data_IF_031127816255
#
_entry.id   IF_031127816255
#
_cell.length_a   1.000
_cell.length_b   1.000
_cell.length_c   1.000
_cell.angle_alpha   90.00
_cell.angle_beta   90.00
_cell.angle_gamma   90.00
#
_symmetry.space_group_name_H-M   'P 1'
#
loop_
_entity.id
_entity.type
_entity.pdbx_description
1 polymer ?
#
# COMPACT_ATOMS: atom_id res chain seq x y z
N UNK A 1 -14.33 2.40 6.39
CA UNK A 1 -13.40 1.62 7.42
C UNK A 1 -12.64 2.33 8.04
N UNK A 2 -11.81 2.90 7.63
CA UNK A 2 -10.67 3.65 8.28
C UNK A 2 -11.22 4.79 9.71
N UNK A 3 -12.26 5.59 8.76
CA UNK A 3 -13.10 6.88 9.64
C UNK A 3 -13.64 5.97 11.23
N UNK A 4 -14.31 5.24 10.40
CA UNK A 4 -14.95 3.96 12.16
C UNK A 4 -13.94 3.83 12.88
N UNK A 5 -12.56 3.36 12.45
CA UNK A 5 -11.47 2.65 13.28
C UNK A 5 -10.89 4.02 13.82
N UNK A 6 -10.54 4.66 13.39
CA UNK A 6 -10.39 6.09 13.80
C UNK A 6 -11.15 6.33 14.88
N UNK A 7 -12.14 6.62 14.44
CA UNK A 7 -13.26 7.04 15.83
C UNK A 7 -13.12 6.22 16.79
N UNK A 8 -13.27 4.61 17.10
CA UNK A 8 -13.25 3.35 18.07
C UNK A 8 -11.77 4.06 18.53
N UNK A 9 -10.80 4.32 18.05
CA UNK A 9 -9.25 4.27 18.75
C UNK A 9 -9.79 6.31 19.88
N UNK A 10 -10.03 6.63 19.02
CA UNK A 10 -10.20 8.16 20.08
C UNK A 10 -11.63 8.26 21.03
N UNK A 11 -12.72 7.16 20.68
CA UNK A 11 -13.39 6.73 21.73
C UNK A 11 -12.87 5.84 23.32
N UNK A 12 -12.27 4.80 22.64
CA UNK A 12 -11.09 4.50 23.55
C UNK A 12 -10.48 4.94 24.24
N UNK A 13 -10.48 6.82 24.04
CA UNK A 13 -9.33 7.49 24.96
C UNK A 13 -7.95 7.60 24.44
N UNK A 14 -7.67 7.18 22.96
CA UNK A 14 -6.27 7.36 22.67
C UNK A 14 -5.92 8.77 22.03
N UNK A 15 -4.77 9.49 22.23
CA UNK A 15 -4.15 10.67 22.27
C UNK A 15 -4.09 10.60 20.75
N UNK A 16 -3.54 9.50 19.78
CA UNK A 16 -3.46 9.35 18.66
C UNK A 16 -4.17 8.67 17.83
N UNK A 17 -4.57 7.99 16.63
CA UNK A 17 -4.74 7.36 15.14
C UNK A 17 -3.91 6.96 14.56
N UNK A 18 -3.97 5.90 14.46
CA UNK A 18 -3.15 5.27 13.67
C UNK A 18 -3.59 5.43 12.22
N UNK A 19 -2.71 5.76 11.08
CA UNK A 19 -2.72 5.84 9.83
C UNK A 19 -1.73 5.41 9.10
N UNK A 20 -1.82 5.26 8.12
CA UNK A 20 -0.82 3.95 6.90
C UNK A 20 -1.31 2.50 7.30
N UNK A 21 -1.31 2.27 8.38
CA UNK A 21 -1.84 0.77 8.87
C UNK A 21 -3.15 0.37 8.11
N UNK A 22 -4.02 0.47 7.44
CA UNK A 22 -5.00 0.17 6.42
C UNK A 22 -4.65 -0.04 4.75
N UNK A 23 -4.82 -1.34 4.66
CA UNK A 23 -4.01 -1.81 2.92
C UNK A 23 -5.41 -2.71 2.74
N UNK A 24 -5.82 -2.45 1.12
CA UNK A 24 -6.66 -3.68 0.79
C UNK A 24 -6.06 -4.73 0.50
N UNK A 25 -4.85 -5.21 0.70
CA UNK A 25 -4.44 -6.67 0.66
C UNK A 25 -3.02 -6.55 1.84
N UNK A 26 -1.74 -5.98 1.88
CA UNK A 26 -0.96 -5.94 2.36
C UNK A 26 -0.60 -4.55 2.38
N UNK A 27 0.24 -4.52 3.92
CA UNK A 27 1.08 -2.69 4.45
C UNK A 27 2.64 -3.02 3.75
N UNK A 28 3.20 -3.97 3.10
CA UNK A 28 4.16 -3.96 3.29
C UNK A 28 4.16 -4.15 1.34
N UNK A 29 3.34 -4.44 0.63
CA UNK A 29 2.91 -4.30 -0.61
C UNK A 29 2.50 -2.72 -0.81
N UNK A 30 1.62 -1.71 0.02
CA UNK A 30 1.46 -0.41 -0.16
C UNK A 30 3.11 0.32 0.04
N UNK A 31 4.12 -0.14 0.97
CA UNK A 31 5.69 0.57 0.93
C UNK A 31 5.95 0.16 -0.50
N UNK A 32 6.08 -0.84 -0.81
CA UNK A 32 6.57 -1.24 -2.32
C UNK A 32 6.19 -0.08 -3.53
N UNK A 33 4.67 0.05 -3.46
CA UNK A 33 3.93 0.73 -4.47
C UNK A 33 4.57 2.50 -4.34
N UNK A 34 4.45 2.99 -2.91
CA UNK A 34 4.31 4.05 -2.40
C UNK A 34 5.91 4.41 -3.49
N UNK A 35 7.45 3.76 -3.08
CA UNK A 35 8.48 3.56 -3.65
C UNK A 35 8.66 3.70 -5.13
N UNK A 36 7.48 3.06 -5.95
CA UNK A 36 7.49 2.54 -7.17
C UNK A 36 7.96 1.46 -7.58
N UNK A 37 8.19 0.32 -6.48
CA UNK A 37 9.18 -0.99 -6.39
C UNK A 37 8.42 -2.08 -6.72
N UNK A 38 7.93 -1.57 -8.59
CA UNK A 38 6.99 -2.78 -9.26
C UNK A 38 7.74 -3.42 -10.02
N UNK A 39 8.22 -4.80 -10.38
CA UNK A 39 8.57 -5.69 -10.82
C UNK A 39 7.84 -5.13 -12.01
N UNK A 40 8.94 -5.53 -13.55
CA UNK A 40 8.29 -4.90 -14.75
C UNK A 40 7.44 -5.90 -15.77
N UNK A 41 7.13 -6.85 -15.10
CA UNK A 41 5.89 -8.15 -15.30
C UNK A 41 4.79 -7.37 -15.40
N UNK A 42 5.04 -6.26 -14.50
CA UNK A 42 3.24 -5.69 -14.40
C UNK A 42 2.91 -4.59 -14.89
N UNK A 43 4.04 -3.86 -15.90
CA UNK A 43 4.26 -3.09 -16.84
C UNK A 43 4.38 -1.84 -16.71
N UNK A 44 4.12 -1.48 -15.49
CA UNK A 44 3.73 -0.13 -14.70
C UNK A 44 4.40 1.13 -14.81
N UNK A 45 5.35 1.19 -15.63
CA UNK A 45 6.85 2.08 -15.62
C UNK A 45 5.93 3.39 -15.98
N UNK A 46 5.06 3.57 -17.17
CA UNK A 46 4.23 5.10 -17.03
C UNK A 46 3.63 5.28 -15.43
N UNK A 47 2.91 4.61 -14.94
CA UNK A 47 2.25 4.69 -13.51
C UNK A 47 3.10 5.35 -12.30
N UNK A 48 4.58 4.28 -12.66
CA UNK A 48 5.43 4.87 -11.49
C UNK A 48 5.84 6.13 -11.93
N UNK A 49 5.99 6.79 -13.23
CA UNK A 49 6.54 7.87 -13.55
C UNK A 49 5.20 8.95 -13.53
N UNK A 50 4.29 8.87 -13.72
CA UNK A 50 3.28 9.88 -13.02
C UNK A 50 2.74 10.16 -11.91
N UNK A 51 3.24 9.03 -10.81
CA UNK A 51 3.57 9.15 -9.59
C UNK A 51 2.03 8.55 -9.36
N UNK A 52 1.35 7.74 -9.76
CA UNK A 52 -0.54 7.55 -9.69
C UNK A 52 -0.38 5.71 -10.05
N UNK A 53 0.37 4.73 -9.02
CA UNK A 53 0.03 3.45 -9.05
C UNK A 53 -1.50 3.22 -9.36
N UNK A 54 -2.04 2.21 -10.43
CA UNK A 54 -3.52 2.32 -9.98
C UNK A 54 -3.60 0.98 -9.09
N UNK A 55 -4.77 0.99 -7.99
CA UNK A 55 -5.32 -0.22 -7.61
C UNK A 55 -5.08 -1.63 -8.04
N UNK A 56 -5.69 -1.72 -9.32
CA UNK A 56 -5.50 -2.86 -10.16
C UNK A 56 -4.29 -2.90 -10.61
N UNK A 57 -3.40 -2.21 -10.77
CA UNK A 57 -1.80 -2.97 -10.82
C UNK A 57 -1.09 -3.06 -9.28
N UNK A 58 -1.61 -2.89 -8.16
CA UNK A 58 -1.55 -3.55 -6.81
C UNK A 58 -2.24 -4.62 -6.95
N UNK A 59 -3.37 -4.99 -7.06
CA UNK A 59 -3.82 -6.22 -7.11
C UNK A 59 -3.54 -7.35 -7.63
N UNK A 60 -2.77 -6.77 -9.40
CA UNK A 60 -1.99 -7.78 -9.59
C UNK A 60 -0.33 -8.40 -9.11
N UNK A 61 -0.05 -7.32 -8.61
CA UNK A 61 1.13 -7.78 -7.37
C UNK A 61 0.79 -8.45 -6.83
N UNK A 62 -0.45 -8.58 -6.00
CA UNK A 62 -0.92 -8.94 -4.82
C UNK A 62 -1.60 -10.40 -5.19
N UNK A 63 -2.22 -10.39 -6.37
CA UNK A 63 -3.03 -11.78 -6.69
C UNK A 63 -2.52 -12.31 -8.45
N UNK A 64 -2.15 -11.68 -8.73
CA UNK A 64 -1.58 -11.84 -10.70
C UNK A 64 -2.67 -11.18 -10.97
N UNK A 65 -4.06 -10.98 -10.79
CA UNK A 65 -4.98 -10.37 -11.68
C UNK A 65 -5.61 -9.27 -11.14
N UNK A 66 -6.69 -8.34 -11.73
CA UNK A 66 -7.15 -7.55 -11.95
C UNK A 66 -8.18 -6.78 -12.36
N UNK A 67 -9.53 -6.41 -12.63
CA UNK A 67 -10.15 -6.57 -13.46
C UNK A 67 -9.41 -5.36 -14.69
N UNK A 68 -8.31 -4.90 -14.76
CA UNK A 68 -7.56 -4.28 -15.90
C UNK A 68 -5.86 -4.70 -15.86
N UNK A 69 -5.04 -4.36 -17.18
CA UNK A 69 -3.98 -4.93 -16.87
C UNK A 69 -3.70 -6.34 -17.62
N UNK A 70 -3.00 -6.94 -17.85
CA UNK A 70 -2.47 -7.84 -18.54
C UNK A 70 -2.51 -9.19 -17.04
N UNK A 71 -3.04 -10.15 -16.66
CA UNK A 71 -2.34 -10.93 -15.79
C UNK A 71 -0.77 -11.29 -16.04
N UNK A 72 -0.20 -11.58 -14.49
CA UNK A 72 1.03 -11.80 -14.45
C UNK A 72 1.33 -12.97 -13.06
N UNK A 73 2.14 -13.54 -12.91
CA UNK A 73 2.52 -13.88 -11.40
C UNK A 73 2.39 -12.87 -10.69
N UNK A 74 1.62 -13.28 -9.44
CA UNK A 74 1.84 -12.61 -8.14
C UNK A 74 3.08 -12.30 -7.82
N UNK A 75 3.49 -11.92 -6.74
CA UNK A 75 4.74 -11.65 -5.95
C UNK A 75 5.12 -12.82 -5.05
N UNK A 76 5.62 -13.13 -4.65
CA UNK A 76 5.71 -13.97 -3.58
C UNK A 76 5.28 -13.69 -1.99
N UNK A 77 4.56 -14.34 -1.33
CA UNK A 77 4.17 -14.38 -0.32
C UNK A 77 5.10 -14.92 0.74
N UNK A 78 5.04 -14.55 1.90
CA UNK A 78 6.03 -15.27 3.03
C UNK A 78 5.59 -14.39 4.48
N UNK A 79 5.71 -15.28 5.43
CA UNK A 79 5.42 -15.23 6.54
C UNK A 79 5.82 -14.10 7.49
N UNK A 80 5.25 -13.03 7.88
CA UNK A 80 5.33 -11.91 8.73
C UNK A 80 6.23 -12.46 10.30
N UNK A 81 7.12 -12.72 9.96
CA UNK A 81 8.07 -13.16 11.70
C UNK A 81 7.51 -14.08 11.56
N UNK A 82 7.81 -14.31 13.20
CA UNK A 82 6.93 -15.82 13.87
C UNK A 82 5.26 -15.77 13.54
N UNK A 83 5.05 -14.64 12.82
CA UNK A 83 2.80 -14.44 13.10
C UNK A 83 2.39 -15.19 11.89
N UNK A 84 0.98 -15.39 11.91
CA UNK A 84 -0.01 -16.35 10.96
C UNK A 84 -0.07 -15.12 9.32
N UNK A 85 0.58 -13.54 10.01
CA UNK A 85 0.46 -12.71 9.13
C UNK A 85 1.03 -13.41 8.09
N UNK A 86 1.03 -12.70 6.50
CA UNK A 86 1.27 -12.89 5.53
C UNK A 86 1.97 -11.49 4.47
N UNK A 87 2.71 -11.40 4.06
CA UNK A 87 3.13 -9.96 3.55
C UNK A 87 4.24 -10.11 2.11
N UNK A 88 3.60 -9.48 1.54
CA UNK A 88 4.16 -9.36 -0.39
C UNK A 88 5.76 -9.20 -0.16
N UNK A 89 6.56 -9.60 -0.28
CA UNK A 89 8.22 -9.52 -0.71
C UNK A 89 8.38 -8.93 -1.15
N UNK A 90 9.14 -7.83 -0.88
CA UNK A 90 9.54 -6.98 -1.73
C UNK A 90 10.62 -7.01 -2.86
N UNK A 91 10.03 -7.07 -4.38
CA UNK A 91 11.38 -7.68 -5.60
C UNK A 91 11.89 -6.66 -5.46
N UNK A 92 13.26 -6.33 -5.88
CA UNK A 92 13.87 -5.70 -5.98
C UNK A 92 15.21 -5.87 -6.73
N UNK A 93 15.40 -4.76 -7.25
CA UNK A 93 16.84 -5.31 -8.37
C UNK A 93 17.77 -4.50 -8.88
N UNK A 94 19.17 -4.79 -9.01
CA UNK A 94 20.15 -4.06 -8.56
C UNK A 94 19.92 -2.99 -9.91
N UNK A 95 20.49 -1.55 -10.32
CA UNK A 95 20.08 -0.10 -10.65
C UNK A 95 18.94 0.13 -10.08
N UNK A 96 17.68 -0.17 -9.76
CA UNK A 96 16.62 0.05 -9.53
C UNK A 96 16.73 1.60 -8.69
N UNK A 97 15.70 2.82 -9.43
CA UNK A 97 15.54 3.57 -8.72
C UNK A 97 14.05 3.56 -7.71
N UNK A 98 13.93 4.39 -7.24
CA UNK A 98 13.01 4.82 -6.76
C UNK A 98 12.33 6.14 -6.87
N UNK A 99 10.62 6.32 -6.85
CA UNK A 99 10.33 7.45 -6.83
C UNK A 99 9.27 7.55 -5.80
N UNK A 100 8.30 8.31 -5.66
CA UNK A 100 7.11 8.91 -5.07
C UNK A 100 5.94 8.44 -6.05
N UNK A 101 5.72 6.89 -6.12
CA UNK A 101 4.54 6.71 -7.15
C UNK A 101 3.08 6.31 -6.61
N UNK A 102 3.07 6.87 -5.09
CA UNK A 102 1.38 6.70 -4.92
C UNK A 102 1.62 7.83 -3.67
N UNK A 103 0.53 8.63 -3.65
CA UNK A 103 0.36 9.85 -2.44
C UNK A 103 -0.80 9.37 -1.16
N UNK A 104 -0.54 7.84 -1.57
CA UNK A 104 -1.66 7.09 -0.31
C UNK A 104 -1.85 7.45 1.00
N UNK A 105 -0.61 7.02 1.40
CA UNK A 105 -0.31 7.56 2.92
C UNK A 105 -0.84 9.22 3.28
N UNK A 106 -0.10 10.12 2.15
CA UNK A 106 -0.66 11.17 3.07
C UNK A 106 -2.34 11.99 2.49
N UNK A 107 -2.28 10.80 1.74
CA UNK A 107 -4.07 11.50 1.56
C UNK A 107 -5.12 10.53 2.60
N UNK A 108 -4.73 9.47 3.47
CA UNK A 108 -5.05 8.98 4.49
C UNK A 108 -4.73 10.04 5.61
N UNK A 109 -3.29 10.44 5.76
CA UNK A 109 -3.47 11.44 7.16
C UNK A 109 -4.26 13.00 6.69
N UNK A 110 -4.42 13.20 5.76
CA UNK A 110 -5.24 14.33 5.34
C UNK A 110 -6.25 14.19 5.60
N UNK A 111 -7.36 12.89 4.99
CA UNK A 111 -8.28 12.08 5.74
C UNK A 111 -8.44 12.35 7.05
N UNK A 112 -7.18 11.78 7.80
CA UNK A 112 -7.52 11.49 9.09
C UNK A 112 -7.53 13.27 10.10
N UNK A 113 -6.84 13.94 9.24
CA UNK A 113 -6.46 15.39 9.74
C UNK A 113 -8.15 16.54 9.52
N UNK A 114 -8.97 15.96 8.40
CA UNK A 114 -10.40 16.65 7.87
C UNK A 114 -11.31 16.00 9.13
N UNK A 115 -11.06 15.19 9.10
CA UNK A 115 -11.81 14.16 10.34
C UNK A 115 -11.92 14.50 11.41
N UNK A 116 -10.78 15.27 12.09
CA UNK A 116 -10.62 16.02 12.80
C UNK A 116 -9.80 15.13 14.15
N UNK A 117 -8.81 13.54 13.72
CA UNK A 117 -7.79 13.30 14.54
C UNK A 117 -6.72 13.74 14.45
N UNK A 118 -6.39 13.32 15.28
CA UNK A 118 -4.59 13.33 15.36
C UNK A 118 -4.02 11.91 14.83
N UNK A 119 -3.27 12.25 14.11
CA UNK A 119 -2.58 10.95 13.17
C UNK A 119 -0.97 10.77 13.52
N UNK A 120 -0.98 9.09 14.00
CA UNK A 120 0.90 9.27 14.18
C UNK A 120 0.80 7.97 12.83
#
# INVERSE_FOLDING_TARGET
>A
MRLRHWQVQQDAGLDFVSVGDFAFYDQVLNVSVMLGAVPARFNAQAEVADGDIDLDTAFRMARGRAPSGEPAAACEMTKYFDTNYHYLVPELHEGQTFTMASSRLFDEVDEALRAGFTPK
#
